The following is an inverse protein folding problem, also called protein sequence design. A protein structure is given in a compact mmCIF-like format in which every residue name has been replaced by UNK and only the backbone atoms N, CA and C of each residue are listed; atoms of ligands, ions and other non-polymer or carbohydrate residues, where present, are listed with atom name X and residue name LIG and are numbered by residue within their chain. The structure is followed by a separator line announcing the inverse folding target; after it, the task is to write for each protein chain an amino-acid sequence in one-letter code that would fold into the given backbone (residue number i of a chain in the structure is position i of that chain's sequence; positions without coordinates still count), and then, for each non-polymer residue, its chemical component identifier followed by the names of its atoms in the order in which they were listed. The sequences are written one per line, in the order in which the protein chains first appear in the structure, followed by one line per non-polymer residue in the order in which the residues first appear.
data_IF_732328132281
#
_entry.id   IF_732328132281
#
_cell.length_a   1.000
_cell.length_b   1.000
_cell.length_c   1.000
_cell.angle_alpha   90.00
_cell.angle_beta   90.00
_cell.angle_gamma   90.00
#
_symmetry.space_group_name_H-M   'P 1'
#
loop_
_entity.id
_entity.type
_entity.pdbx_description
1 polymer ?
#
# COMPACT_ATOMS: atom_id res chain seq x y z
N UNK A 1 8.06 -8.02 -4.34
CA UNK A 1 8.02 -8.26 -2.84
C UNK A 1 9.70 -7.84 -2.55
N UNK A 2 10.66 -8.42 -2.96
CA UNK A 2 12.04 -8.12 -2.37
C UNK A 2 12.61 -6.45 -1.67
N UNK A 3 11.94 -5.50 -2.90
CA UNK A 3 12.09 -4.24 -2.54
C UNK A 3 11.60 -3.21 -1.19
N UNK A 4 9.91 -4.34 -1.13
CA UNK A 4 9.02 -3.67 -0.19
C UNK A 4 9.65 -4.59 0.87
N UNK A 5 10.24 -5.49 1.13
CA UNK A 5 10.69 -6.26 2.54
C UNK A 5 12.01 -5.32 2.41
N UNK A 6 13.08 -4.85 1.63
CA UNK A 6 14.16 -3.72 1.88
C UNK A 6 13.83 -2.64 2.66
N UNK A 7 12.82 -2.27 2.29
CA UNK A 7 12.12 -0.60 2.60
C UNK A 7 11.49 -0.86 4.26
N UNK A 8 11.01 -1.85 4.37
CA UNK A 8 10.14 -2.66 5.70
C UNK A 8 10.66 -1.47 6.85
N UNK A 9 12.30 -2.16 7.10
CA UNK A 9 13.05 -1.59 7.93
C UNK A 9 13.19 -0.23 8.17
N UNK A 10 13.70 0.34 7.27
CA UNK A 10 13.83 1.84 6.98
C UNK A 10 12.61 2.32 7.42
N UNK A 11 11.08 1.95 7.35
CA UNK A 11 9.74 2.38 7.63
C UNK A 11 10.13 3.02 9.08
N UNK A 12 10.39 2.11 9.75
CA UNK A 12 10.52 2.38 11.23
C UNK A 12 11.16 3.71 11.57
N UNK A 13 12.34 3.74 10.79
CA UNK A 13 13.06 5.35 11.58
C UNK A 13 12.37 6.38 10.34
N UNK A 14 11.69 6.21 9.34
CA UNK A 14 10.93 7.48 9.21
C UNK A 14 9.67 8.07 9.79
N UNK A 15 8.72 6.32 10.85
CA UNK A 15 7.84 6.73 11.47
C UNK A 15 8.17 7.55 13.03
N UNK A 16 9.30 7.15 13.33
CA UNK A 16 10.06 8.40 14.63
C UNK A 16 10.41 9.64 13.63
N UNK A 17 10.59 9.55 12.75
CA UNK A 17 11.54 11.22 12.48
C UNK A 17 10.36 11.85 12.44
N UNK A 18 9.06 11.43 11.55
CA UNK A 18 8.09 12.09 10.98
C UNK A 18 6.46 12.27 11.07
N UNK A 19 6.08 12.82 11.73
CA UNK A 19 4.38 12.94 12.27
C UNK A 19 3.82 12.04 11.24
N UNK A 20 2.99 10.72 11.97
CA UNK A 20 2.12 9.43 11.24
C UNK A 20 1.25 9.84 9.86
N UNK A 21 0.39 11.09 10.15
CA UNK A 21 -0.40 11.41 9.11
C UNK A 21 0.16 12.27 8.05
N UNK A 22 1.73 13.00 8.14
CA UNK A 22 1.98 13.52 6.45
C UNK A 22 2.97 12.19 6.36
N UNK A 23 3.39 11.69 6.95
CA UNK A 23 4.21 10.07 6.71
C UNK A 23 3.10 9.46 5.49
N UNK A 24 1.80 9.10 6.11
CA UNK A 24 0.97 8.55 5.08
C UNK A 24 0.70 9.07 3.65
N UNK A 25 0.20 10.49 4.26
CA UNK A 25 0.46 11.31 2.91
C UNK A 25 0.98 11.40 1.84
N UNK A 26 2.51 11.33 2.03
CA UNK A 26 3.72 11.24 1.05
C UNK A 26 3.97 10.01 0.80
N UNK A 27 3.56 8.61 1.50
CA UNK A 27 3.74 7.67 1.03
C UNK A 27 2.50 7.28 -0.10
N UNK A 28 1.39 8.11 0.62
CA UNK A 28 0.15 7.76 -0.55
C UNK A 28 0.36 8.51 -1.80
N UNK A 29 1.06 9.78 -1.90
CA UNK A 29 1.33 10.74 -3.42
C UNK A 29 2.59 9.95 -4.13
N UNK A 30 3.34 8.90 -3.02
CA UNK A 30 4.18 8.58 -3.80
C UNK A 30 4.04 6.92 -4.98
N UNK A 31 2.94 6.37 -3.73
CA UNK A 31 1.78 5.54 -4.32
C UNK A 31 1.37 5.95 -5.94
N UNK A 32 0.65 6.95 -5.40
CA UNK A 32 -0.04 7.70 -7.35
C UNK A 32 0.94 7.82 -7.94
N UNK A 33 2.18 8.47 -8.07
CA UNK A 33 3.20 8.62 -9.23
C UNK A 33 3.29 7.31 -9.31
N UNK A 34 3.64 6.07 -8.75
CA UNK A 34 3.93 5.08 -8.97
C UNK A 34 2.86 4.58 -9.75
N UNK A 35 1.42 4.62 -9.21
CA UNK A 35 0.72 3.87 -10.14
C UNK A 35 0.51 4.76 -11.89
N UNK A 36 0.52 6.00 -12.11
CA UNK A 36 0.86 7.14 -13.08
C UNK A 36 2.03 6.19 -13.72
N UNK A 37 2.90 6.41 -13.24
CA UNK A 37 4.17 5.80 -14.14
C UNK A 37 3.59 4.88 -14.78
N UNK A 38 2.81 3.53 -13.97
CA UNK A 38 2.66 2.48 -14.82
C UNK A 38 1.62 2.31 -15.54
N UNK A 39 0.50 3.16 -15.57
CA UNK A 39 -0.41 3.39 -16.30
C UNK A 39 -0.19 4.01 -17.95
N UNK A 40 1.02 5.02 -17.56
CA UNK A 40 1.57 4.86 -19.10
C UNK A 40 2.80 4.95 -20.00
N UNK A 41 3.21 3.71 -19.35
CA UNK A 41 4.20 2.65 -19.40
C UNK A 41 4.29 2.86 -20.63
N UNK A 42 5.20 3.13 -21.61
CA UNK A 42 5.46 2.89 -23.25
C UNK A 42 6.26 1.26 -22.99
N UNK A 43 6.65 0.66 -22.22
CA UNK A 43 7.57 -0.55 -22.14
C UNK A 43 8.13 -0.72 -20.80
N UNK A 44 8.30 -2.19 -20.84
CA UNK A 44 8.37 -3.34 -19.93
C UNK A 44 9.39 -2.20 -18.54
N UNK A 45 10.38 -1.65 -19.29
CA UNK A 45 11.18 -1.12 -17.86
C UNK A 45 10.91 0.22 -17.14
N UNK A 46 10.15 1.07 -18.24
CA UNK A 46 9.18 1.94 -17.41
C UNK A 46 7.95 1.38 -16.41
N UNK A 47 7.38 0.35 -16.75
CA UNK A 47 6.26 -0.45 -15.93
C UNK A 47 7.36 -0.60 -14.85
N UNK A 48 8.03 -1.67 -14.32
CA UNK A 48 8.81 -1.93 -13.58
C UNK A 48 9.61 -1.06 -12.88
N UNK A 49 9.43 0.10 -12.84
CA UNK A 49 10.60 1.65 -12.06
C UNK A 49 8.89 1.87 -11.66
N UNK A 50 7.53 1.87 -12.29
CA UNK A 50 6.39 2.67 -11.74
C UNK A 50 6.52 1.07 -10.45
N UNK A 51 6.38 0.01 -10.73
CA UNK A 51 6.30 -1.11 -9.65
C UNK A 51 7.77 -1.19 -8.70
N UNK A 52 8.39 -0.28 -8.66
CA UNK A 52 9.49 -0.22 -7.82
C UNK A 52 8.78 1.04 -7.08
N UNK A 53 8.79 2.10 -7.24
CA UNK A 53 8.00 2.94 -6.47
C UNK A 53 7.56 2.85 -6.24
N UNK A 54 5.73 2.20 -6.32
CA UNK A 54 4.91 1.41 -5.47
C UNK A 54 5.17 0.62 -4.51
N UNK A 55 6.57 -0.17 -4.71
CA UNK A 55 6.63 -0.97 -3.68
C UNK A 55 7.68 -0.43 -2.24
N UNK A 56 8.34 1.00 -2.58
CA UNK A 56 8.24 1.86 -1.51
C UNK A 56 7.14 2.02 -0.95
N UNK A 57 6.46 3.08 -1.41
CA UNK A 57 4.96 3.35 -0.63
C UNK A 57 4.57 2.05 0.20
N UNK A 58 4.59 0.46 -0.46
CA UNK A 58 3.62 0.00 -0.12
C UNK A 58 4.47 -0.39 1.12
N UNK A 59 5.78 -0.76 1.15
CA UNK A 59 6.68 -1.28 2.57
C UNK A 59 6.87 0.22 3.52
N UNK A 60 6.24 0.79 3.27
CA UNK A 60 6.20 2.12 4.18
C UNK A 60 5.27 1.61 4.96
N UNK A 61 4.20 1.65 4.45
CA UNK A 61 2.73 1.59 4.67
C UNK A 61 2.01 0.59 5.48
N UNK A 62 2.42 -0.58 5.57
CA UNK A 62 2.40 -1.98 6.13
C UNK A 62 3.07 -2.19 7.06
N UNK A 63 3.66 -1.18 7.87
CA UNK A 63 4.06 -0.74 9.23
C UNK A 63 3.24 0.21 10.11
N UNK A 64 3.11 1.06 8.99
CA UNK A 64 2.24 2.65 9.55
C UNK A 64 1.05 2.04 9.81
N UNK A 65 0.22 1.52 8.98
CA UNK A 65 -1.07 1.17 9.21
C UNK A 65 -1.27 0.17 10.70
N UNK A 66 -1.15 -0.49 10.61
CA UNK A 66 -0.38 -1.85 11.91
C UNK A 66 -0.14 -0.44 13.36
N UNK A 67 0.88 0.82 13.19
CA UNK A 67 1.20 1.32 14.48
C UNK A 67 -0.17 2.41 14.75
N UNK A 68 -0.69 2.91 13.16
CA UNK A 68 -1.60 3.93 13.33
C UNK A 68 -2.64 3.26 14.54
N UNK A 69 -2.96 1.94 14.18
CA UNK A 69 -4.25 0.95 14.82
C UNK A 69 -4.03 1.02 16.14
N UNK A 70 -2.98 0.91 16.36
CA UNK A 70 -2.12 0.56 17.88
C UNK A 70 -2.14 1.84 18.74
N UNK A 71 -1.93 2.65 17.94
CA UNK A 71 -2.03 4.26 18.57
C UNK A 71 -3.63 4.52 18.72
N UNK A 72 -4.61 4.30 18.34
CA UNK A 72 -5.90 4.49 17.84
C UNK A 72 -7.14 3.78 18.59
N UNK A 73 -6.33 2.56 18.53
CA UNK A 73 -7.59 1.37 19.53
C UNK A 73 -6.98 1.15 20.62
N UNK A 74 -7.76 0.76 21.68
CA UNK A 74 -7.25 0.41 22.84
C UNK A 74 -7.14 -1.20 22.86
N UNK A 75 -6.13 -1.74 23.99
CA UNK A 75 -5.43 -2.85 23.78
C UNK A 75 -6.61 -4.03 23.93
N UNK A 76 -7.82 -3.86 24.62
CA UNK A 76 -9.16 -4.76 24.54
C UNK A 76 -9.48 -5.31 23.09
N UNK A 77 -9.20 -4.31 22.44
CA UNK A 77 -9.94 -4.54 20.93
C UNK A 77 -8.91 -4.01 20.03
N UNK A 78 -7.36 -4.75 19.78
CA UNK A 78 -6.63 -4.36 18.87
C UNK A 78 -6.53 -5.36 18.17
N UNK A 79 -6.70 -6.99 18.87
CA UNK A 79 -7.06 -7.99 17.74
C UNK A 79 -7.98 -7.95 16.70
N UNK A 80 -9.26 -7.46 17.21
CA UNK A 80 -10.82 -7.91 16.11
C UNK A 80 -10.16 -6.19 15.35
N UNK A 81 -9.43 -5.19 15.37
CA UNK A 81 -9.62 -4.15 14.71
C UNK A 81 -8.32 -4.52 13.69
N UNK A 82 -7.32 -5.02 13.76
CA UNK A 82 -6.27 -5.75 12.88
C UNK A 82 -6.52 -6.93 12.36
N UNK A 83 -7.67 -7.54 12.57
CA UNK A 83 -8.65 -8.69 12.15
C UNK A 83 -9.20 -8.38 10.75
N UNK A 84 -9.98 -7.10 11.32
CA UNK A 84 -10.87 -6.31 10.16
C UNK A 84 -10.12 -5.33 9.28
N UNK A 85 -8.96 -5.09 9.64
CA UNK A 85 -7.93 -4.59 8.68
C UNK A 85 -7.40 -5.27 7.58
N UNK A 86 -7.06 -6.42 8.45
CA UNK A 86 -6.43 -7.53 7.64
C UNK A 86 -7.48 -8.36 6.59
N UNK A 87 -8.77 -8.34 6.55
CA UNK A 87 -9.93 -8.51 5.86
C UNK A 87 -10.11 -8.03 4.86
N UNK A 88 -10.14 -6.82 4.81
CA UNK A 88 -10.01 -5.48 3.69
C UNK A 88 -8.93 -5.70 2.88
N UNK A 89 -7.82 -5.57 3.54
CA UNK A 89 -6.29 -5.71 3.17
C UNK A 89 -6.26 -7.05 2.06
N UNK A 90 -7.00 -8.44 2.11
CA UNK A 90 -7.07 -9.54 1.97
C UNK A 90 -8.13 -9.22 0.19
N UNK A 91 -9.13 -8.69 0.66
CA UNK A 91 -10.61 -8.67 0.16
C UNK A 91 -10.32 -7.51 -1.22
N UNK A 92 -9.59 -6.58 -0.78
CA UNK A 92 -9.11 -5.65 -1.90
C UNK A 92 -8.88 -6.24 -3.38
N UNK A 93 -7.65 -7.13 -3.24
CA UNK A 93 -6.92 -7.95 -4.16
C UNK A 93 -8.01 -9.21 -4.94
N UNK A 94 -8.72 -9.40 -4.35
CA UNK A 94 -9.53 -10.40 -4.56
C UNK A 94 -10.41 -10.26 -5.13
N UNK A 95 -11.02 -8.60 -5.41
CA UNK A 95 -12.46 -7.95 -6.00
C UNK A 95 -11.77 -7.28 -7.09
N UNK A 96 -10.71 -7.18 -7.38
CA UNK A 96 -9.82 -6.31 -8.08
C UNK A 96 -9.63 -6.58 -9.60
N UNK A 97 -9.56 -8.03 -9.66
CA UNK A 97 -9.53 -8.81 -11.13
C UNK A 97 -11.08 -9.15 -11.19
N UNK A 98 -11.91 -9.98 -10.30
CA UNK A 98 -13.22 -9.78 -10.34
C UNK A 98 -13.78 -8.70 -11.05
N UNK A 99 -13.93 -7.28 -10.52
CA UNK A 99 -14.53 -6.59 -11.17
C UNK A 99 -13.87 -5.87 -12.52
N UNK A 100 -12.55 -6.01 -13.15
CA UNK A 100 -12.00 -6.05 -13.76
C UNK A 100 -12.25 -6.75 -15.05
N UNK A 101 -12.59 -8.07 -14.95
CA UNK A 101 -12.71 -9.12 -15.64
C UNK A 101 -14.26 -8.90 -16.01
N UNK A 102 -15.22 -8.64 -15.21
CA UNK A 102 -16.39 -8.35 -15.64
C UNK A 102 -16.48 -7.01 -16.50
N UNK A 103 -15.78 -5.78 -16.21
CA UNK A 103 -15.61 -4.72 -17.49
C UNK A 103 -15.44 -4.38 -18.56
N UNK A 104 -14.51 -5.37 -18.76
CA UNK A 104 -14.00 -6.00 -19.92
C UNK A 104 -14.58 -6.86 -20.48
N UNK A 105 -15.37 -7.99 -19.91
CA UNK A 105 -16.85 -8.84 -21.18
C UNK A 105 -17.63 -8.23 -21.09
N UNK A 106 -18.48 -6.65 -20.27
CA UNK A 106 -19.13 -5.61 -20.90
C UNK A 106 -19.00 -4.68 -22.26
N UNK A 107 -17.87 -4.81 -22.17
CA UNK A 107 -17.24 -3.64 -23.08
C UNK A 107 -16.37 -4.30 -24.61
N UNK A 108 -16.08 -5.35 -24.35
CA UNK A 108 -16.09 -6.14 -26.25
C UNK A 108 -17.53 -6.12 -26.41
#
# INVERSE_FOLDING_TARGET
MLVAGMIMPLAAFFMHRFPLKRLFTMTMGIFLIGNLISTFAPNFIFLLIGRLVQAIAVGINMPLVTNVLTIIIPAKNRGLAIGIAGIIINLGPAIGPTLSGVILEFYD
#
